data_IF_451397499472
#
_entry.id   IF_451397499472
#
_cell.length_a   1.000
_cell.length_b   1.000
_cell.length_c   1.000
_cell.angle_alpha   90.00
_cell.angle_beta   90.00
_cell.angle_gamma   90.00
#
_symmetry.space_group_name_H-M   'P 1'
#
loop_
_entity.id
_entity.type
_entity.pdbx_description
1 polymer ?
#
# COMPACT_ATOMS: atom_id res chain seq x y z
N UNK A 1 24.57 21.91 -47.91
CA UNK A 1 23.49 20.91 -47.84
C UNK A 1 24.24 19.79 -46.63
N UNK A 2 24.01 20.32 -45.48
CA UNK A 2 24.43 19.55 -43.71
C UNK A 2 23.54 18.93 -43.65
N UNK A 3 23.86 17.63 -43.25
CA UNK A 3 23.62 16.71 -42.47
C UNK A 3 22.09 16.37 -41.72
N UNK A 4 22.09 15.44 -41.52
CA UNK A 4 20.48 14.35 -40.86
C UNK A 4 21.00 14.50 -39.30
N UNK A 5 20.00 15.29 -38.80
CA UNK A 5 19.71 15.66 -37.41
C UNK A 5 18.90 14.25 -36.49
N UNK A 6 19.29 13.04 -36.59
CA UNK A 6 18.85 12.22 -35.63
C UNK A 6 19.58 12.35 -34.08
N UNK A 7 18.80 13.34 -33.47
CA UNK A 7 19.31 13.91 -32.27
C UNK A 7 18.44 13.15 -30.97
N UNK A 8 18.62 11.77 -30.48
CA UNK A 8 18.50 11.29 -29.25
C UNK A 8 17.66 12.00 -28.28
N UNK A 9 16.21 11.23 -28.48
CA UNK A 9 15.46 11.44 -27.10
C UNK A 9 15.87 10.16 -26.40
N UNK A 10 17.22 9.63 -26.16
CA UNK A 10 16.74 8.41 -25.79
C UNK A 10 17.21 8.42 -23.99
N UNK A 11 17.41 9.60 -23.20
CA UNK A 11 17.64 9.73 -22.16
C UNK A 11 16.88 10.72 -21.20
N UNK A 12 15.66 10.78 -21.40
CA UNK A 12 14.74 11.21 -19.81
C UNK A 12 14.65 9.61 -19.04
N UNK A 13 16.48 9.95 -18.23
CA UNK A 13 15.96 8.99 -17.44
C UNK A 13 14.45 9.21 -16.47
N UNK A 14 13.17 8.66 -16.61
CA UNK A 14 12.15 8.53 -16.20
C UNK A 14 12.61 8.38 -14.60
N UNK A 15 12.48 9.38 -13.45
CA UNK A 15 12.85 9.53 -12.18
C UNK A 15 12.33 7.79 -11.57
N UNK A 16 12.97 6.98 -11.87
CA UNK A 16 12.58 5.44 -11.04
C UNK A 16 12.58 5.77 -9.81
N UNK A 17 12.05 6.71 -8.97
CA UNK A 17 11.34 6.70 -7.89
C UNK A 17 10.38 5.68 -6.87
N UNK A 18 9.71 5.56 -8.28
CA UNK A 18 8.53 4.97 -7.82
C UNK A 18 8.87 3.60 -8.54
N UNK A 19 9.16 2.17 -7.78
CA UNK A 19 9.55 1.19 -8.45
C UNK A 19 9.01 0.55 -9.77
N UNK A 20 8.40 -0.86 -9.95
CA UNK A 20 7.71 -1.41 -11.09
C UNK A 20 6.40 -0.89 -10.96
N UNK A 21 5.56 -0.32 -11.76
CA UNK A 21 4.01 0.15 -11.93
C UNK A 21 3.47 -1.35 -11.38
N UNK A 22 2.20 -0.67 -10.42
CA UNK A 22 1.80 -1.47 -9.75
C UNK A 22 0.48 -1.99 -10.87
N UNK A 23 0.37 -3.09 -10.86
CA UNK A 23 -0.54 -4.05 -11.40
C UNK A 23 -1.38 -4.88 -10.88
N UNK A 24 -2.61 -5.36 -10.96
CA UNK A 24 -3.81 -6.06 -10.39
C UNK A 24 -4.25 -5.40 -9.41
N UNK A 25 -4.55 -6.41 -8.22
CA UNK A 25 -4.95 -6.47 -7.19
C UNK A 25 -4.02 -5.81 -5.65
N UNK A 26 -4.39 -4.71 -5.25
CA UNK A 26 -3.55 -3.88 -4.33
C UNK A 26 -4.59 -4.16 -3.18
N UNK A 27 -3.51 -4.03 -2.10
CA UNK A 27 -4.09 -4.00 -0.65
C UNK A 27 -3.88 -3.24 0.28
N UNK A 28 -4.74 -2.69 1.14
CA UNK A 28 -3.81 -1.38 2.35
C UNK A 28 -4.71 -1.66 3.62
N UNK A 29 -3.91 -2.65 4.47
CA UNK A 29 -4.66 -2.90 5.75
C UNK A 29 -3.84 -2.00 6.64
N UNK A 30 -5.06 -1.01 7.59
CA UNK A 30 -5.22 -0.28 8.69
C UNK A 30 -5.55 -0.99 9.96
N UNK A 31 -4.09 -0.47 10.84
CA UNK A 31 -4.73 -1.22 12.13
C UNK A 31 -5.05 0.25 13.42
N UNK A 32 -5.94 -0.17 14.00
CA UNK A 32 -6.42 1.42 14.56
C UNK A 32 -6.51 0.97 16.22
N UNK A 33 -6.55 1.82 16.90
CA UNK A 33 -6.64 1.80 18.55
C UNK A 33 -7.80 2.23 18.62
N UNK A 34 -8.57 2.27 20.02
CA UNK A 34 -9.60 2.29 19.94
C UNK A 34 -10.55 4.01 20.11
N UNK A 35 -9.35 4.91 20.13
CA UNK A 35 -9.55 6.38 19.56
C UNK A 35 -9.36 6.65 18.49
N UNK A 36 -9.23 5.91 17.45
CA UNK A 36 -9.11 5.58 16.05
C UNK A 36 -7.90 6.21 15.26
N UNK A 37 -6.61 6.58 16.23
CA UNK A 37 -5.54 6.78 15.80
C UNK A 37 -4.95 5.39 15.06
N UNK A 38 -4.12 5.18 13.68
CA UNK A 38 -3.39 4.52 12.81
C UNK A 38 -2.54 4.26 13.80
N UNK A 39 -2.29 3.08 14.05
CA UNK A 39 -0.90 2.33 14.64
C UNK A 39 -0.14 1.26 14.04
N UNK A 40 -0.51 0.87 12.86
CA UNK A 40 -0.08 -0.05 11.97
C UNK A 40 -0.96 0.26 10.48
N UNK A 41 -0.01 0.78 9.60
CA UNK A 41 -0.38 0.73 7.76
C UNK A 41 0.71 0.46 6.99
N UNK A 42 -0.03 -0.69 6.08
CA UNK A 42 0.90 -1.47 5.34
C UNK A 42 -0.19 -1.64 3.70
N UNK A 43 0.74 -0.91 2.65
CA UNK A 43 0.27 -0.99 1.44
C UNK A 43 1.08 -2.38 0.87
N UNK A 44 0.28 -3.32 0.44
CA UNK A 44 0.74 -4.55 -0.90
C UNK A 44 -0.28 -5.42 -1.45
N UNK A 45 1.13 -6.05 -2.11
CA UNK A 45 0.29 -6.61 -3.18
C UNK A 45 -0.03 -8.20 -2.60
N UNK A 46 0.76 -9.10 -1.42
CA UNK A 46 1.17 -9.73 -0.88
C UNK A 46 -0.67 -10.06 0.11
N UNK A 47 -1.42 -11.51 -0.43
CA UNK A 47 -2.88 -11.81 0.37
C UNK A 47 -2.02 -11.85 1.79
N UNK A 48 -1.22 -11.99 2.98
CA UNK A 48 -0.44 -11.98 3.61
C UNK A 48 0.09 -10.71 4.36
N UNK A 49 0.32 -10.73 5.77
CA UNK A 49 1.36 -9.55 5.79
C UNK A 49 1.30 -10.10 7.20
N UNK A 50 2.73 -10.18 8.05
CA UNK A 50 3.28 -10.17 9.02
C UNK A 50 4.07 -8.67 9.26
N UNK A 51 3.85 -8.50 10.39
CA UNK A 51 4.74 -7.39 10.86
C UNK A 51 6.25 -7.56 11.46
N UNK A 52 7.19 -6.44 11.38
CA UNK A 52 8.04 -7.36 12.18
C UNK A 52 8.01 -7.02 13.27
N UNK A 53 8.99 -7.46 14.12
CA UNK A 53 9.57 -7.08 15.51
C UNK A 53 9.03 -5.58 16.03
N UNK A 54 9.51 -4.06 15.31
CA UNK A 54 9.27 -3.41 15.58
C UNK A 54 7.94 -2.85 15.65
N UNK A 55 7.17 -3.32 14.47
CA UNK A 55 5.60 -3.34 14.09
C UNK A 55 4.62 -3.55 15.23
N UNK A 56 5.30 -5.07 15.39
CA UNK A 56 4.30 -6.14 16.36
C UNK A 56 4.50 -5.48 17.67
N UNK A 57 5.74 -4.32 18.26
CA UNK A 57 5.72 -3.72 19.46
C UNK A 57 4.86 -2.82 19.56
N UNK A 58 4.99 -2.09 18.78
CA UNK A 58 4.03 -0.58 18.49
C UNK A 58 2.38 -1.03 18.78
N UNK A 59 1.81 -2.60 17.88
CA UNK A 59 0.64 -2.96 17.65
C UNK A 59 0.28 -3.42 19.63
N UNK A 60 1.35 -4.04 20.47
CA UNK A 60 0.88 -4.47 21.40
C UNK A 60 1.07 -3.38 22.70
N UNK A 61 1.81 -2.35 22.42
CA UNK A 61 1.67 -1.18 23.13
C UNK A 61 0.59 -0.19 22.93
N UNK A 62 0.27 -0.27 22.02
CA UNK A 62 -1.27 0.56 21.60
C UNK A 62 -2.62 0.45 22.12
N UNK A 63 -2.81 0.90 22.45
CA UNK A 63 -4.31 1.41 23.27
C UNK A 63 -5.52 0.20 22.81
N UNK A 64 -6.07 -0.83 23.59
CA UNK A 64 -6.79 -2.28 22.90
C UNK A 64 -8.24 -1.72 23.46
N UNK A 65 -9.22 -2.52 22.78
CA UNK A 65 -9.05 -3.04 21.49
C UNK A 65 -8.58 -2.82 19.82
N UNK A 66 -8.00 -2.85 19.60
CA UNK A 66 -7.49 -3.03 17.91
C UNK A 66 -8.57 -2.98 16.80
N UNK A 67 -8.58 -2.04 15.72
CA UNK A 67 -9.53 -2.90 14.57
C UNK A 67 -8.76 -2.73 13.31
N UNK A 68 -9.00 -4.06 12.95
CA UNK A 68 -8.39 -3.76 11.70
C UNK A 68 -9.10 -4.00 10.56
N UNK A 69 -8.75 -2.92 9.35
CA UNK A 69 -9.63 -3.08 8.32
C UNK A 69 -8.65 -3.36 6.98
N UNK A 70 -9.06 -3.41 5.74
CA UNK A 70 -8.54 -3.80 4.87
C UNK A 70 -9.21 -3.17 3.76
N UNK A 71 -8.81 -2.04 2.61
CA UNK A 71 -8.80 -1.10 1.48
C UNK A 71 -8.42 -2.05 0.41
N UNK A 72 -9.11 -2.74 -0.73
CA UNK A 72 -8.04 -2.85 -1.38
C UNK A 72 -9.14 -2.29 -3.16
N UNK A 73 -8.29 -2.39 -4.27
CA UNK A 73 -8.43 -2.18 -5.16
C UNK A 73 -7.46 -3.23 -6.38
N UNK A 74 -7.94 -3.08 -7.56
CA UNK A 74 -7.32 -3.36 -8.91
C UNK A 74 -6.82 -2.48 -9.69
N UNK A 75 -5.29 -2.32 -9.79
CA UNK A 75 -4.68 -1.09 -10.48
C UNK A 75 -4.25 -1.45 -11.97
N UNK A 76 -4.41 -0.84 -12.83
CA UNK A 76 -3.45 -0.50 -14.57
C UNK A 76 -2.68 0.60 -14.05
N UNK A 77 -1.06 0.18 -14.29
CA UNK A 77 -0.47 1.16 -14.59
C UNK A 77 -0.07 2.66 -13.12
N UNK A 78 -0.12 2.01 -12.11
CA UNK A 78 -0.44 2.94 -10.27
C UNK A 78 -1.81 3.42 -10.58
N UNK A 79 -2.70 3.22 -11.35
CA UNK A 79 -4.23 3.96 -12.02
C UNK A 79 -4.71 2.77 -11.13
N UNK A 80 -5.50 3.16 -10.57
CA UNK A 80 -7.20 2.71 -9.88
C UNK A 80 -7.93 2.41 -11.51
N UNK A 81 -7.91 0.67 -11.82
CA UNK A 81 -8.81 0.45 -12.99
C UNK A 81 -10.09 0.97 -13.05
N UNK A 82 -10.87 1.32 -13.59
CA UNK A 82 -12.29 1.75 -14.10
C UNK A 82 -13.05 0.74 -13.72
N UNK A 83 -14.13 1.12 -12.36
CA UNK A 83 -14.22 0.00 -11.47
C UNK A 83 -13.99 -0.78 -10.65
N UNK A 84 -12.31 -0.81 -10.44
CA UNK A 84 -11.28 -1.47 -9.80
C UNK A 84 -11.60 -0.67 -8.48
N UNK A 85 -12.32 -0.67 -7.86
CA UNK A 85 -12.61 -0.38 -6.57
C UNK A 85 -12.43 1.09 -5.86
N UNK A 86 -12.20 2.26 -5.15
CA UNK A 86 -11.93 1.13 -4.00
C UNK A 86 -12.61 0.41 -3.32
N UNK A 87 -12.68 -0.78 -2.70
CA UNK A 87 -13.60 -1.33 -1.61
C UNK A 87 -13.09 -1.46 -0.48
N UNK A 88 -13.93 -1.23 0.53
CA UNK A 88 -13.70 -1.33 2.14
C UNK A 88 -14.36 -2.85 2.65
N UNK A 89 -13.47 -3.29 3.07
CA UNK A 89 -13.62 -4.97 3.48
C UNK A 89 -14.07 -4.37 5.32
N UNK A 90 -14.94 -5.77 5.59
CA UNK A 90 -15.42 -5.41 7.29
C UNK A 90 -14.13 -5.39 8.07
N UNK A 91 -14.26 -4.41 9.23
CA UNK A 91 -13.36 -4.03 10.10
C UNK A 91 -13.69 -5.55 11.41
N UNK A 92 -12.36 -5.63 11.92
CA UNK A 92 -12.55 -6.52 12.07
C UNK A 92 -11.74 -6.49 13.88
N UNK A 93 -12.62 -6.55 14.84
CA UNK A 93 -11.81 -5.99 16.13
C UNK A 93 -11.09 -7.05 16.52
N UNK A 94 -9.67 -6.74 17.55
CA UNK A 94 -8.86 -7.92 18.07
C UNK A 94 -8.23 -7.10 19.17
N UNK A 95 -7.41 -8.33 20.45
CA UNK A 95 -6.82 -7.92 21.26
C UNK A 95 -5.64 -8.65 21.09
N UNK A 96 -4.52 -8.24 21.38
CA UNK A 96 -3.19 -8.98 21.41
C UNK A 96 -3.11 -9.09 22.56
N UNK A 97 -2.97 -10.51 23.13
CA UNK A 97 -2.42 -11.41 24.49
C UNK A 97 -0.70 -10.77 25.14
N UNK A 98 -0.61 -10.87 26.31
CA UNK A 98 0.50 -10.63 26.91
C UNK A 98 1.37 -11.65 26.79
#
# INVERSE_FOLDING_TARGET
PRASARLASRFIAAAEAHGPPVFGRAYLLVVEDPSGHIVHQVFTLDLTHVPDEVRWRKLREADQPLRASVLNAVFDDNAIAEGGGPWQGPTREFRIAD
#
